data_IF_896407383128
#
_entry.id   IF_896407383128
#
_cell.length_a   1.000
_cell.length_b   1.000
_cell.length_c   1.000
_cell.angle_alpha   90.00
_cell.angle_beta   90.00
_cell.angle_gamma   90.00
#
_symmetry.space_group_name_H-M   'P 1'
#
loop_
_entity.id
_entity.type
_entity.pdbx_description
1 polymer ?
#
# COMPACT_ATOMS: atom_id res chain seq x y z
N UNK A 1 15.04 14.02 -10.15
CA UNK A 1 14.36 13.55 -9.38
C UNK A 1 13.26 13.67 -9.48
N UNK A 2 12.19 13.28 -9.92
CA UNK A 2 10.68 13.54 -9.96
C UNK A 2 10.37 13.09 -8.36
N UNK A 3 9.76 14.15 -7.93
CA UNK A 3 9.15 13.33 -6.73
C UNK A 3 7.70 13.25 -6.91
N UNK A 4 7.20 12.32 -6.41
CA UNK A 4 5.68 11.92 -7.38
C UNK A 4 5.03 12.66 -6.17
N UNK A 5 3.79 13.44 -6.40
CA UNK A 5 2.65 14.19 -5.80
C UNK A 5 2.20 13.30 -4.95
N UNK A 6 2.85 13.43 -3.66
CA UNK A 6 2.64 12.79 -2.48
C UNK A 6 1.17 12.73 -2.35
N UNK A 7 0.12 11.64 -1.89
CA UNK A 7 -1.13 11.71 -0.85
C UNK A 7 -2.10 11.90 -1.71
N UNK A 8 -2.60 12.05 -2.60
CA UNK A 8 -3.26 11.73 -3.61
C UNK A 8 -4.77 10.72 -3.06
N UNK A 9 -4.27 9.78 -2.81
CA UNK A 9 -5.33 8.64 -2.48
C UNK A 9 -5.15 8.77 -0.48
N UNK A 10 -4.65 9.43 0.28
CA UNK A 10 -4.61 9.19 1.36
C UNK A 10 -6.46 9.29 1.67
N UNK A 11 -7.50 10.24 1.67
CA UNK A 11 -8.86 10.21 1.86
C UNK A 11 -9.15 8.98 1.40
N UNK A 12 -8.92 8.34 0.24
CA UNK A 12 -9.35 7.09 -0.37
C UNK A 12 -9.25 6.30 -0.14
N UNK A 13 -8.36 5.90 0.60
CA UNK A 13 -7.22 4.85 1.80
C UNK A 13 -8.76 5.00 3.34
N UNK A 14 -8.68 6.22 3.70
CA UNK A 14 -9.32 6.38 4.53
C UNK A 14 -10.75 5.83 4.71
N UNK A 15 -11.33 6.21 3.38
CA UNK A 15 -13.22 5.72 3.10
C UNK A 15 -12.82 4.38 2.89
N UNK A 16 -12.09 3.99 2.26
CA UNK A 16 -12.15 2.32 1.90
C UNK A 16 -12.10 1.35 4.01
N UNK A 17 -10.95 1.85 4.45
CA UNK A 17 -10.77 1.50 5.54
C UNK A 17 -12.19 0.97 6.90
N UNK A 18 -13.06 2.54 6.41
CA UNK A 18 -14.21 2.40 7.06
C UNK A 18 -14.94 1.59 6.72
N UNK A 19 -15.19 1.26 5.42
CA UNK A 19 -15.99 -0.03 5.00
C UNK A 19 -15.24 -1.45 5.30
N UNK A 20 -14.62 -1.31 4.94
CA UNK A 20 -13.99 -2.55 5.58
C UNK A 20 -12.28 -2.56 5.71
N UNK A 21 -11.78 -3.35 7.10
CA UNK A 21 -10.43 -3.22 7.43
C UNK A 21 -9.79 -3.56 6.80
N UNK A 22 -10.01 -5.08 5.87
CA UNK A 22 -9.53 -5.61 5.30
C UNK A 22 -8.85 -4.60 3.67
N UNK A 23 -9.19 -3.47 3.82
CA UNK A 23 -8.59 -2.33 2.84
C UNK A 23 -7.53 -2.17 2.96
N UNK A 24 -6.94 -2.16 4.55
CA UNK A 24 -5.56 -1.67 4.73
C UNK A 24 -4.55 -2.57 4.12
N UNK A 25 -4.85 -3.72 3.63
CA UNK A 25 -3.68 -4.95 3.04
C UNK A 25 -3.60 -4.15 1.56
N UNK A 26 -4.59 -4.34 1.00
CA UNK A 26 -4.71 -3.70 -0.13
C UNK A 26 -3.44 -2.66 -0.69
N UNK A 27 -3.89 -1.63 -0.03
CA UNK A 27 -3.26 -0.24 -0.14
C UNK A 27 -2.06 -0.25 0.14
N UNK A 28 -1.57 -0.93 1.78
CA UNK A 28 -0.48 -1.14 2.03
C UNK A 28 0.42 -1.77 0.80
N UNK A 29 0.13 -2.60 -0.26
CA UNK A 29 1.03 -3.29 -0.82
C UNK A 29 0.90 -2.53 -2.64
N UNK A 30 -0.64 -2.14 -3.13
CA UNK A 30 -0.21 -1.10 -3.98
C UNK A 30 0.81 -0.11 -3.42
N UNK A 31 0.37 0.60 -2.66
CA UNK A 31 1.77 1.93 -2.61
C UNK A 31 3.01 1.33 -2.20
N UNK A 32 3.78 0.15 -1.92
CA UNK A 32 4.37 -0.16 -1.60
C UNK A 32 4.95 -1.01 -3.17
N UNK A 33 4.30 -1.30 -4.17
CA UNK A 33 4.86 -1.78 -5.50
C UNK A 33 5.19 -0.50 -5.58
N UNK A 34 4.36 0.18 -5.91
CA UNK A 34 4.70 1.51 -6.74
C UNK A 34 6.26 2.50 -6.11
N UNK A 35 6.03 2.29 -4.82
CA UNK A 35 7.44 3.22 -4.36
C UNK A 35 8.48 2.59 -4.62
N UNK A 36 8.41 0.67 -4.48
CA UNK A 36 9.97 0.16 -4.02
C UNK A 36 10.05 -0.83 -5.54
N UNK A 37 9.14 -0.70 -6.35
CA UNK A 37 9.54 -2.10 -7.21
C UNK A 37 9.17 -1.43 -8.90
N UNK A 38 8.02 -0.47 -9.15
CA UNK A 38 8.04 -0.04 -10.03
C UNK A 38 9.02 1.40 -10.69
N UNK A 39 9.77 0.92 -12.08
CA UNK A 39 10.79 1.77 -12.51
C UNK A 39 10.65 3.09 -12.58
N UNK A 40 9.56 3.79 -12.47
CA UNK A 40 9.53 4.59 -12.46
C UNK A 40 8.25 5.13 -10.83
N UNK A 41 9.47 5.36 -9.79
CA UNK A 41 8.03 4.91 -8.30
C UNK A 41 7.59 6.28 -8.42
N UNK A 42 6.16 5.76 -7.80
CA UNK A 42 5.29 6.93 -7.28
C UNK A 42 4.75 6.38 -5.60
N UNK A 43 4.67 7.57 -5.11
CA UNK A 43 3.94 7.40 -3.95
C UNK A 43 2.52 7.65 -4.14
N UNK A 44 1.99 6.83 -3.89
CA UNK A 44 -0.19 6.53 -3.56
C UNK A 44 -0.52 7.34 -2.70
N UNK A 45 0.49 7.16 -1.65
CA UNK A 45 0.22 7.33 -0.58
C UNK A 45 1.13 8.60 0.51
N UNK A 46 0.68 9.58 1.32
CA UNK A 46 1.95 10.22 2.26
C UNK A 46 2.49 9.28 3.22
N UNK A 47 3.69 9.65 2.89
CA UNK A 47 4.58 8.97 4.36
C UNK A 47 3.93 8.88 5.77
N UNK A 48 3.13 9.41 6.11
CA UNK A 48 2.26 10.28 7.38
C UNK A 48 1.32 8.99 7.09
N UNK A 49 0.35 8.80 6.22
CA UNK A 49 -0.50 8.20 5.68
C UNK A 49 -0.17 6.44 5.81
N UNK A 50 0.41 6.07 5.46
CA UNK A 50 1.36 4.71 5.22
C UNK A 50 2.23 4.46 6.68
N UNK A 51 2.57 5.36 7.47
CA UNK A 51 2.92 5.08 8.54
C UNK A 51 1.90 4.19 9.50
N UNK A 52 0.37 5.36 9.38
CA UNK A 52 -0.83 5.18 10.16
C UNK A 52 -1.18 4.05 9.70
N UNK A 53 -1.07 4.06 8.93
CA UNK A 53 -1.65 2.42 8.21
C UNK A 53 -0.78 1.44 8.35
N UNK A 54 0.17 0.95 8.52
CA UNK A 54 1.45 0.24 9.30
C UNK A 54 0.54 0.33 10.61
N UNK A 55 0.76 1.11 11.35
CA UNK A 55 0.58 0.72 12.87
C UNK A 55 -0.97 0.54 13.35
N UNK A 56 -1.94 1.04 12.18
CA UNK A 56 -3.15 0.02 12.57
C UNK A 56 -2.93 -1.20 12.09
N UNK A 57 -2.38 -1.47 11.27
CA UNK A 57 -2.37 -3.19 10.39
C UNK A 57 -2.15 -3.76 11.66
N UNK A 58 -0.69 -3.40 12.16
CA UNK A 58 -0.16 -4.40 13.36
C UNK A 58 -0.94 -4.45 14.28
N UNK A 59 -1.70 -2.98 14.74
CA UNK A 59 -2.52 -3.31 16.05
C UNK A 59 -3.72 -4.39 15.90
N UNK A 60 -4.33 -4.67 14.60
CA UNK A 60 -5.31 -4.79 14.37
C UNK A 60 -5.22 -6.64 13.83
N UNK A 61 -3.58 -7.04 13.78
CA UNK A 61 -3.40 -7.86 12.66
C UNK A 61 -3.97 -9.35 12.85
N UNK A 62 -4.53 -9.59 14.34
CA UNK A 62 -4.74 -11.19 14.33
C UNK A 62 -6.78 -10.74 13.95
N UNK A 63 -7.35 -9.68 14.15
CA UNK A 63 -8.31 -9.60 13.38
C UNK A 63 -8.61 -9.55 11.65
N UNK A 64 -7.93 -8.98 11.10
CA UNK A 64 -7.54 -8.61 9.77
C UNK A 64 -7.71 -10.27 9.13
N UNK A 65 -8.54 -10.11 8.10
CA UNK A 65 -8.15 -11.68 7.45
C UNK A 65 -8.47 -11.40 5.72
N UNK A 66 -7.32 -10.67 5.71
CA UNK A 66 -7.11 -10.49 3.81
C UNK A 66 -6.51 -11.36 3.82
N UNK A 67 -6.46 -11.99 2.36
CA UNK A 67 -6.26 -12.89 2.06
C UNK A 67 -4.68 -13.09 1.75
N UNK A 68 -4.10 -11.57 1.19
CA UNK A 68 -2.84 -11.52 1.09
C UNK A 68 -1.72 -11.03 2.55
N UNK A 69 -2.50 -10.61 3.25
CA UNK A 69 -1.72 -10.04 5.18
C UNK A 69 -0.41 -11.11 5.19
N UNK A 70 -0.68 -12.35 4.86
CA UNK A 70 0.73 -13.24 5.12
C UNK A 70 1.93 -12.15 4.50
N UNK A 71 1.76 -11.51 3.40
CA UNK A 71 3.11 -10.68 2.50
C UNK A 71 3.37 -9.36 3.77
N UNK A 72 2.96 -8.80 4.68
CA UNK A 72 2.93 -8.02 5.49
C UNK A 72 3.56 -8.53 6.62
N UNK A 73 4.52 -9.21 6.92
CA UNK A 73 4.59 -9.68 8.43
C UNK A 73 4.53 -8.76 9.56
N UNK A 74 4.51 -8.86 10.51
CA UNK A 74 4.27 -8.14 12.05
C UNK A 74 5.83 -7.08 11.88
N UNK A 75 6.66 -7.71 11.57
CA UNK A 75 7.90 -6.83 11.61
C UNK A 75 8.55 -5.91 10.53
N UNK A 76 8.02 -6.31 8.98
CA UNK A 76 7.66 -5.26 8.62
C UNK A 76 6.73 -4.28 8.72
N UNK A 77 5.65 -4.27 9.53
CA UNK A 77 4.25 -3.34 9.51
C UNK A 77 5.36 -2.23 11.02
N UNK A 78 6.07 -2.91 11.89
CA UNK A 78 6.72 -2.28 12.99
C UNK A 78 7.92 -1.94 12.40
N UNK A 79 8.72 -2.06 11.41
CA UNK A 79 9.02 -1.27 10.93
C UNK A 79 8.76 -0.01 9.64
N UNK A 80 7.65 0.15 9.29
CA UNK A 80 7.04 0.92 8.98
C UNK A 80 7.06 1.03 7.59
N UNK A 81 7.39 -0.56 6.77
CA UNK A 81 7.78 -0.89 5.74
C UNK A 81 7.04 -1.41 5.42
N UNK A 82 7.01 -1.94 3.26
CA UNK A 82 6.85 -3.74 3.13
C UNK A 82 7.69 -3.39 2.04
N UNK A 83 9.02 -3.41 2.09
CA UNK A 83 9.78 -2.94 1.38
C UNK A 83 10.53 -4.68 1.30
N UNK A 84 10.43 -5.20 2.04
CA UNK A 84 10.75 -6.75 1.98
C UNK A 84 10.36 -7.57 0.98
N UNK A 85 9.41 -7.16 -0.09
CA UNK A 85 8.98 -8.20 -0.91
C UNK A 85 9.63 -7.64 -2.70
N UNK A 86 10.08 -8.72 -3.41
CA UNK A 86 10.15 -8.69 -4.76
C UNK A 86 9.14 -8.66 -5.70
N UNK A 87 9.39 -8.20 -6.87
CA UNK A 87 8.41 -8.41 -7.65
C UNK A 87 7.54 -9.40 -7.88
N UNK A 88 7.90 -10.67 -7.72
CA UNK A 88 7.88 -12.11 -8.10
C UNK A 88 6.73 -12.16 -7.19
N UNK A 89 6.78 -12.01 -5.74
CA UNK A 89 5.97 -11.87 -4.86
C UNK A 89 5.02 -11.45 -4.45
N UNK A 90 4.64 -10.03 -5.93
CA UNK A 90 3.01 -9.58 -5.44
C UNK A 90 2.17 -10.26 -6.11
N UNK A 91 0.61 -10.46 -5.91
CA UNK A 91 -0.28 -10.99 -7.03
C UNK A 91 -0.59 -9.66 -7.84
N UNK A 92 -0.44 -11.03 -9.13
CA UNK A 92 -0.72 -9.94 -10.19
C UNK A 92 -2.33 -9.33 -9.85
N UNK A 93 -3.32 -9.25 -9.44
CA UNK A 93 -4.25 -8.47 -8.84
C UNK A 93 -3.86 -7.17 -8.36
N UNK A 94 -3.15 -7.15 -7.58
CA UNK A 94 -2.41 -6.27 -6.51
C UNK A 94 -1.81 -5.27 -7.49
N UNK A 95 -0.92 -5.89 -8.51
CA UNK A 95 0.05 -5.20 -9.42
C UNK A 95 -1.17 -4.57 -10.47
N UNK A 96 -1.70 -4.74 -11.03
CA UNK A 96 -2.81 -4.48 -11.76
C UNK A 96 -3.64 -2.93 -11.28
N UNK A 97 -4.03 -3.13 -10.03
CA UNK A 97 -4.69 -2.02 -9.34
C UNK A 97 -4.11 -0.70 -9.40
N UNK A 98 -2.23 -1.17 -8.64
CA UNK A 98 -1.45 -0.08 -8.28
C UNK A 98 -1.33 0.78 -9.65
N UNK A 99 -0.95 -0.23 -10.96
CA UNK A 99 -0.90 0.38 -12.11
C UNK A 99 -2.04 1.47 -12.50
N UNK A 100 -3.13 1.11 -11.97
CA UNK A 100 -4.17 1.56 -12.55
C UNK A 100 -4.34 2.84 -11.52
N UNK A 101 -4.24 2.73 -10.53
CA UNK A 101 -4.03 4.25 -9.41
C UNK A 101 -3.42 4.80 -10.11
N UNK A 102 -2.08 4.62 -10.31
CA UNK A 102 -0.55 5.40 -11.14
C UNK A 102 -1.27 5.56 -12.45
N UNK A 103 -1.89 5.25 -13.19
CA UNK A 103 -1.89 5.78 -14.28
C UNK A 103 -3.38 6.87 -14.43
N UNK A 104 -3.81 6.80 -13.29
CA UNK A 104 -5.05 8.35 -12.94
C UNK A 104 -4.15 9.20 -12.41
N UNK A 105 -3.42 8.79 -11.25
CA UNK A 105 -2.23 10.21 -10.74
C UNK A 105 -1.46 10.69 -12.11
N UNK A 106 -0.73 10.18 -13.13
CA UNK A 106 0.12 10.81 -14.31
C UNK A 106 -0.65 11.86 -15.38
N UNK A 107 -2.41 10.72 -15.12
CA UNK A 107 -3.47 11.43 -16.23
C UNK A 107 -3.46 11.28 -17.30
N UNK A 108 -3.74 10.42 -17.61
CA UNK A 108 -3.08 9.50 -18.82
C UNK A 108 -4.54 8.72 -19.05
#
# INVERSE_FOLDING_TARGET
>A
MFTPSNGTYDAQMTSDMRQTTNAVVGWLLMASWCYYIEPNPCSLLSDTQFDKACKWLERHYAVVTHKYKYLLPLESLAAGSAYNLRSEQYPLGIVRLAQQAKSVLEGV
#
